data_IF_057445215454
#
_entry.id   IF_057445215454
#
_cell.length_a   1.000
_cell.length_b   1.000
_cell.length_c   1.000
_cell.angle_alpha   90.00
_cell.angle_beta   90.00
_cell.angle_gamma   90.00
#
_symmetry.space_group_name_H-M   'P 1'
#
loop_
_entity.id
_entity.type
_entity.pdbx_description
1 polymer ?
#
# COMPACT_ATOMS: atom_id res chain seq x y z
N UNK A 1 15.62 5.17 14.59
CA UNK A 1 14.49 5.67 14.88
C UNK A 1 13.47 4.80 14.27
N UNK A 2 12.72 4.69 15.06
CA UNK A 2 11.46 3.83 14.35
C UNK A 2 10.00 4.62 13.84
N UNK A 3 9.78 4.90 12.48
CA UNK A 3 9.09 5.51 11.98
C UNK A 3 7.46 4.72 12.10
N UNK A 4 6.59 5.51 12.37
CA UNK A 4 5.12 4.91 12.32
C UNK A 4 4.40 5.36 10.69
N UNK A 5 3.93 4.60 10.40
CA UNK A 5 2.97 4.66 8.71
C UNK A 5 1.97 5.83 8.54
N UNK A 6 1.51 6.37 10.04
CA UNK A 6 0.38 7.23 10.19
C UNK A 6 -1.07 6.87 9.28
N UNK A 7 -1.45 7.27 8.37
CA UNK A 7 -2.52 7.38 7.57
C UNK A 7 -2.70 6.17 6.19
N UNK A 8 -3.42 5.12 5.93
CA UNK A 8 -3.00 4.84 4.77
C UNK A 8 -3.64 6.15 3.59
N UNK A 9 -3.03 6.11 2.67
CA UNK A 9 -3.65 7.18 1.10
C UNK A 9 -4.68 6.16 0.45
N UNK A 10 -4.95 5.15 0.34
CA UNK A 10 -6.05 4.32 0.31
C UNK A 10 -6.28 3.25 1.13
N UNK A 11 -8.05 2.91 1.57
CA UNK A 11 -8.39 1.99 2.55
C UNK A 11 -9.71 1.36 1.43
N UNK A 12 -9.70 0.11 1.53
CA UNK A 12 -10.88 -0.49 0.82
C UNK A 12 -11.47 -1.82 1.85
N UNK A 13 -12.71 -2.03 1.76
CA UNK A 13 -13.31 -3.16 2.34
C UNK A 13 -13.89 -3.98 1.20
N UNK A 14 -13.63 -5.26 1.35
CA UNK A 14 -14.13 -5.95 0.63
C UNK A 14 -15.45 -7.06 1.53
N UNK A 15 -15.70 -6.56 2.41
CA UNK A 15 -16.45 -7.67 3.41
C UNK A 15 -15.92 -8.80 4.23
N UNK A 16 -15.18 -9.87 3.45
CA UNK A 16 -14.39 -10.97 4.26
C UNK A 16 -12.69 -10.46 4.39
N UNK A 17 -12.41 -9.41 3.53
CA UNK A 17 -10.98 -8.44 4.12
C UNK A 17 -10.94 -7.04 3.63
N UNK A 18 -9.63 -6.39 4.15
CA UNK A 18 -9.46 -5.22 3.86
C UNK A 18 -8.24 -5.56 3.33
N UNK A 19 -8.10 -3.86 2.58
CA UNK A 19 -6.63 -3.45 2.47
C UNK A 19 -6.36 -1.74 2.43
N UNK A 20 -5.17 -1.76 3.32
CA UNK A 20 -4.99 -0.45 3.55
C UNK A 20 -3.39 -0.13 2.67
N UNK A 21 -3.62 0.76 2.08
CA UNK A 21 -2.37 1.34 1.03
C UNK A 21 -1.67 2.23 1.53
N UNK A 22 -0.19 2.49 1.26
CA UNK A 22 0.54 3.60 1.97
C UNK A 22 1.49 3.82 0.96
N UNK A 23 1.00 4.53 0.16
CA UNK A 23 1.77 4.94 -1.24
C UNK A 23 3.47 5.60 -1.48
N UNK A 24 3.74 6.55 -0.04
CA UNK A 24 4.86 6.87 0.02
C UNK A 24 5.80 5.79 0.07
N UNK A 25 5.69 4.91 1.37
CA UNK A 25 5.85 3.66 1.74
C UNK A 25 6.07 2.31 0.93
N UNK A 26 5.54 2.28 -0.66
CA UNK A 26 5.13 1.33 -1.44
C UNK A 26 4.57 0.28 -0.70
N UNK A 27 3.77 -0.28 0.26
CA UNK A 27 3.04 -1.05 1.33
C UNK A 27 2.04 -0.93 1.16
N UNK A 28 1.11 -2.16 1.05
CA UNK A 28 0.03 -2.42 0.79
C UNK A 28 -0.05 -3.69 1.89
N UNK A 29 -1.69 -3.21 2.97
CA UNK A 29 -1.29 -4.22 4.42
C UNK A 29 -3.22 -4.79 4.13
N UNK A 30 -2.96 -6.34 4.07
CA UNK A 30 -3.61 -7.22 3.68
C UNK A 30 -4.47 -7.67 5.31
N UNK A 31 -5.60 -7.50 5.69
CA UNK A 31 -6.34 -7.59 6.39
C UNK A 31 -7.17 -9.21 6.12
N UNK A 32 -7.61 -9.85 7.49
CA UNK A 32 -8.57 -10.89 7.19
C UNK A 32 -9.14 -10.82 8.83
N UNK A 33 -10.74 -10.57 8.61
CA UNK A 33 -11.22 -10.34 10.04
C UNK A 33 -10.57 -9.91 11.01
N UNK A 34 -10.00 -8.57 10.46
CA UNK A 34 -9.36 -7.39 11.42
C UNK A 34 -8.42 -7.72 11.64
N UNK A 35 -7.77 -8.92 11.15
CA UNK A 35 -6.10 -9.10 11.85
C UNK A 35 -5.09 -9.68 10.29
N UNK A 36 -3.84 -8.64 10.67
CA UNK A 36 -2.98 -8.32 9.78
C UNK A 36 -2.37 -9.82 8.92
N UNK A 37 -2.51 -10.15 7.84
CA UNK A 37 -2.36 -11.56 7.17
C UNK A 37 -1.29 -11.47 6.17
N UNK A 38 -0.69 -10.13 5.30
CA UNK A 38 -0.13 -9.72 4.74
C UNK A 38 0.64 -8.56 4.81
N UNK A 39 1.77 -8.42 4.55
CA UNK A 39 2.61 -6.98 4.07
C UNK A 39 2.93 -7.17 2.68
N UNK A 40 2.52 -6.55 1.68
CA UNK A 40 2.96 -6.62 0.49
C UNK A 40 4.09 -5.20 0.12
N UNK A 41 4.86 -5.48 -0.83
CA UNK A 41 5.30 -4.12 -1.01
C UNK A 41 5.17 -4.42 -2.76
N UNK A 42 5.54 -3.28 -3.04
CA UNK A 42 5.30 -3.29 -4.73
C UNK A 42 5.40 -1.91 -5.30
N UNK A 43 5.57 -2.32 -6.67
CA UNK A 43 6.07 -1.35 -7.53
C UNK A 43 4.72 -0.46 -7.72
N UNK A 44 4.70 0.91 -7.37
CA UNK A 44 3.57 1.49 -7.81
C UNK A 44 2.57 1.49 -9.18
N UNK A 45 1.85 1.47 -9.63
CA UNK A 45 1.57 1.92 -11.24
C UNK A 45 0.23 2.39 -11.24
N UNK A 46 0.44 3.81 -12.81
CA UNK A 46 -0.12 4.49 -13.05
C UNK A 46 -2.03 4.00 -13.33
N UNK A 47 -2.70 4.93 -14.00
CA UNK A 47 -3.76 4.83 -14.50
C UNK A 47 -3.81 3.69 -16.26
N UNK A 48 -2.54 3.17 -16.30
CA UNK A 48 -2.40 3.02 -17.59
C UNK A 48 -1.88 1.76 -17.20
N UNK A 49 -1.35 0.85 -16.31
CA UNK A 49 -0.83 -0.02 -15.92
C UNK A 49 0.18 0.06 -16.08
N UNK A 50 1.28 1.30 -16.15
CA UNK A 50 2.66 1.50 -16.42
C UNK A 50 3.14 1.14 -14.91
N UNK A 51 4.56 0.93 -14.62
CA UNK A 51 5.04 1.20 -13.30
C UNK A 51 5.62 2.97 -12.58
N UNK A 52 5.35 3.16 -12.05
CA UNK A 52 6.22 4.36 -10.97
C UNK A 52 7.48 4.42 -10.66
N UNK A 53 7.93 4.00 -11.69
CA UNK A 53 10.10 4.32 -10.96
C UNK A 53 10.26 5.32 -10.08
N UNK A 54 11.05 5.93 -9.28
CA UNK A 54 11.00 6.89 -8.61
C UNK A 54 12.07 7.97 -9.78
N UNK A 55 11.52 8.65 -10.33
CA UNK A 55 12.23 9.60 -11.33
C UNK A 55 13.31 10.15 -9.91
N UNK A 56 13.99 9.70 -10.25
CA UNK A 56 15.76 10.24 -9.32
C UNK A 56 15.92 11.72 -10.12
N UNK A 57 15.56 12.55 -9.66
CA UNK A 57 15.67 14.11 -9.94
C UNK A 57 17.03 14.05 -10.57
N UNK A 58 17.52 14.93 -11.85
CA UNK A 58 18.20 15.00 -12.39
C UNK A 58 19.36 16.29 -11.61
#
# INVERSE_FOLDING_TARGET
>A
MVQELGSPSKYENYGSFDTAFYQEEWIELYFEFGRLRSINFGVLYDEDDNPLWPSFLE
#
